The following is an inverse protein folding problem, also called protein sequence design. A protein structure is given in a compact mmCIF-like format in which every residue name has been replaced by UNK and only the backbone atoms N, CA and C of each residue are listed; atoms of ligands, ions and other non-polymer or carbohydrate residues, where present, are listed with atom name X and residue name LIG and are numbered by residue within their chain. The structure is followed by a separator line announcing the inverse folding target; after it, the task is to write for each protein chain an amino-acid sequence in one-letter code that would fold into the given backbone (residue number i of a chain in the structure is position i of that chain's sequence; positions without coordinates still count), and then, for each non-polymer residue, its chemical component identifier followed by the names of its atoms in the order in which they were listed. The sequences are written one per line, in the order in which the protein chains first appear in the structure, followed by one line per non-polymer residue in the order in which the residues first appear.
data_IF_705680384759
#
_entry.id   IF_705680384759
#
_cell.length_a   1.000
_cell.length_b   1.000
_cell.length_c   1.000
_cell.angle_alpha   90.00
_cell.angle_beta   90.00
_cell.angle_gamma   90.00
#
_symmetry.space_group_name_H-M   'P 1'
#
loop_
_entity.id
_entity.type
_entity.pdbx_description
1 polymer ?
#
# COMPACT_ATOMS: atom_id res chain seq x y z
N UNK A 1 2.00 9.81 -16.09
CA UNK A 1 2.66 8.61 -15.04
C UNK A 1 2.44 8.76 -13.68
N UNK A 2 2.15 8.31 -12.65
CA UNK A 2 2.29 8.31 -11.30
C UNK A 2 3.39 8.56 -10.85
N UNK A 3 3.48 9.34 -10.19
CA UNK A 3 4.77 8.72 -9.27
C UNK A 3 4.58 8.40 -7.82
N UNK A 4 5.30 6.97 -7.38
CA UNK A 4 5.25 6.30 -6.17
C UNK A 4 6.44 6.61 -5.22
N UNK A 5 5.48 7.44 -4.16
CA UNK A 5 6.86 7.78 -3.07
C UNK A 5 6.79 6.55 -1.80
N UNK A 6 7.57 6.52 -1.66
CA UNK A 6 7.50 4.85 -0.67
C UNK A 6 7.67 6.17 0.96
N UNK A 7 6.94 5.27 1.67
CA UNK A 7 7.77 5.60 3.29
C UNK A 7 8.21 4.89 4.11
N UNK A 8 9.18 5.52 4.87
CA UNK A 8 9.96 4.44 5.53
C UNK A 8 9.36 3.41 5.98
N UNK A 9 8.05 4.03 6.87
CA UNK A 9 7.12 2.64 7.25
C UNK A 9 6.85 1.46 6.13
N UNK A 10 6.53 1.88 4.90
CA UNK A 10 6.60 0.77 4.30
C UNK A 10 7.72 0.45 3.16
N UNK A 11 8.54 0.81 3.69
CA UNK A 11 10.17 0.09 3.15
C UNK A 11 10.66 -0.42 3.68
N UNK A 12 10.95 -0.73 5.50
CA UNK A 12 10.96 -1.52 6.22
C UNK A 12 9.60 -2.77 6.34
N UNK A 13 8.73 -2.48 6.11
CA UNK A 13 7.86 -3.93 6.30
C UNK A 13 8.37 -4.61 4.79
N UNK A 14 8.57 -3.93 4.07
CA UNK A 14 8.56 -4.72 2.59
C UNK A 14 9.83 -5.46 2.87
N UNK A 15 10.92 -4.86 3.32
CA UNK A 15 12.17 -5.43 3.68
C UNK A 15 11.81 -6.83 4.54
N UNK A 16 11.38 -6.48 5.83
CA UNK A 16 11.56 -7.57 6.60
C UNK A 16 10.11 -8.47 6.41
N UNK A 17 9.85 -8.63 5.16
CA UNK A 17 8.82 -9.94 4.43
C UNK A 17 10.07 -10.78 4.67
N UNK A 18 9.89 -12.23 5.12
CA UNK A 18 10.29 -13.01 4.80
C UNK A 18 9.42 -13.96 3.39
N UNK A 19 8.57 -13.75 3.24
CA UNK A 19 7.75 -14.11 1.95
C UNK A 19 8.54 -13.67 0.59
N UNK A 20 10.08 -13.46 -0.06
CA UNK A 20 10.02 -13.17 -1.53
C UNK A 20 9.14 -13.20 -2.62
N UNK A 21 8.18 -14.09 -2.38
CA UNK A 21 7.73 -14.55 -3.43
C UNK A 21 6.33 -12.98 -3.49
N UNK A 22 5.34 -12.54 -2.58
CA UNK A 22 4.75 -11.80 -1.70
C UNK A 22 5.43 -10.23 -2.36
N UNK A 23 7.53 -10.32 -1.99
CA UNK A 23 7.79 -8.98 -2.20
C UNK A 23 7.50 -8.24 -3.76
N UNK A 24 7.87 -10.00 -4.73
CA UNK A 24 8.05 -9.78 -6.26
C UNK A 24 6.62 -9.34 -7.03
N UNK A 25 5.21 -9.39 -5.67
CA UNK A 25 3.73 -9.76 -6.47
C UNK A 25 4.10 -8.25 -6.27
N UNK A 26 4.10 -7.94 -4.78
CA UNK A 26 4.08 -6.32 -4.38
C UNK A 26 4.95 -4.98 -5.19
N UNK A 27 6.18 -5.80 -5.86
CA UNK A 27 6.93 -4.81 -6.46
C UNK A 27 6.12 -4.55 -7.99
N UNK A 28 5.87 -5.89 -8.28
CA UNK A 28 4.93 -5.65 -10.12
C UNK A 28 3.80 -4.79 -9.60
N UNK A 29 2.96 -5.01 -8.69
CA UNK A 29 1.51 -3.89 -7.98
C UNK A 29 2.42 -2.72 -8.30
N UNK A 30 3.23 -1.90 -7.77
CA UNK A 30 3.48 -0.61 -7.51
C UNK A 30 3.82 -0.10 -9.17
N UNK A 31 4.76 -0.92 -9.84
CA UNK A 31 5.36 -0.66 -11.32
C UNK A 31 3.82 -0.96 -12.15
N UNK A 32 2.52 -1.21 -11.72
CA UNK A 32 1.64 -0.83 -12.38
C UNK A 32 0.82 0.42 -11.60
N UNK A 33 0.89 0.50 -10.56
CA UNK A 33 -0.14 2.00 -9.83
C UNK A 33 0.98 3.33 -10.65
N UNK A 34 2.13 3.24 -11.30
CA UNK A 34 2.75 4.11 -12.18
C UNK A 34 2.24 4.27 -13.61
N UNK A 35 1.86 3.06 -14.12
CA UNK A 35 1.49 3.42 -14.99
C UNK A 35 -0.51 3.77 -14.77
N UNK A 36 -1.25 3.82 -13.64
CA UNK A 36 -2.46 4.25 -13.30
C UNK A 36 -3.27 2.79 -12.99
N UNK A 37 -3.02 1.71 -13.02
CA UNK A 37 -3.50 0.58 -13.05
C UNK A 37 -3.11 0.20 -11.71
N UNK A 38 -4.28 0.27 -10.69
CA UNK A 38 -4.50 -0.16 -9.11
C UNK A 38 -5.58 -1.54 -8.85
N UNK A 39 -6.08 -2.14 -9.65
CA UNK A 39 -6.20 -3.01 -10.07
C UNK A 39 -7.55 -3.23 -8.70
N UNK A 40 -7.72 -4.03 -7.96
CA UNK A 40 -8.27 -4.30 -6.65
C UNK A 40 -8.12 -3.08 -6.03
N UNK A 41 -8.71 -1.79 -5.64
CA UNK A 41 -8.76 -0.72 -5.14
C UNK A 41 -9.98 -0.22 -4.27
N UNK A 42 -9.76 0.27 -3.20
CA UNK A 42 -11.21 0.58 -2.26
C UNK A 42 -10.65 2.01 -2.24
N UNK A 43 -11.34 3.14 -1.81
CA UNK A 43 -11.49 4.38 -1.15
C UNK A 43 -11.68 3.59 0.51
N UNK A 44 -11.05 4.07 1.65
CA UNK A 44 -11.51 4.26 2.95
C UNK A 44 -11.45 5.70 3.54
N UNK A 45 -11.22 5.39 4.98
CA UNK A 45 -11.51 6.21 5.85
C UNK A 45 -10.54 7.59 5.27
N UNK A 46 -11.30 9.37 5.25
CA UNK A 46 -10.39 10.24 4.58
C UNK A 46 -9.92 10.44 2.98
N UNK A 47 -8.57 10.56 3.23
CA UNK A 47 -8.02 9.92 1.80
C UNK A 47 -6.87 8.68 1.66
N UNK A 48 -7.28 7.90 1.85
CA UNK A 48 -7.04 6.43 2.32
C UNK A 48 -7.38 5.16 1.24
N UNK A 49 -6.69 4.69 0.85
CA UNK A 49 -6.97 3.82 -0.45
C UNK A 49 -6.49 2.35 0.27
N UNK A 50 -6.90 1.18 0.07
CA UNK A 50 -6.87 0.11 0.09
C UNK A 50 -6.38 -0.55 -1.43
N UNK A 51 -5.28 -1.29 -1.89
CA UNK A 51 -4.87 -1.97 -2.94
C UNK A 51 -4.95 -3.56 -2.11
N UNK A 52 -5.69 -4.18 -2.67
CA UNK A 52 -5.89 -5.54 -2.32
C UNK A 52 -5.29 -6.58 -3.12
N UNK A 53 -3.96 -7.39 -2.78
CA UNK A 53 -3.54 -8.15 -3.18
C UNK A 53 -3.61 -9.68 -2.45
N UNK A 54 -4.38 -10.25 -3.82
CA UNK A 54 -4.13 -11.91 -3.39
C UNK A 54 -3.24 -12.93 -3.42
N UNK A 55 -2.66 -12.58 -2.72
CA UNK A 55 -0.99 -13.32 -2.59
C UNK A 55 -1.17 -13.74 -1.16
N UNK A 56 -0.93 -15.32 -0.71
CA UNK A 56 -0.48 -15.69 0.08
C UNK A 56 -1.42 -15.23 1.33
N UNK A 57 -1.63 -14.85 2.77
CA UNK A 57 -2.35 -14.48 3.58
C UNK A 57 -3.09 -13.50 3.30
N UNK A 58 -3.24 -12.55 2.18
CA UNK A 58 -3.68 -11.58 1.48
C UNK A 58 -3.83 -10.27 2.43
N UNK A 59 -2.55 -9.97 1.32
CA UNK A 59 -2.08 -8.31 1.41
C UNK A 59 -2.54 -6.66 0.90
N UNK A 60 -2.22 -6.38 1.99
CA UNK A 60 -3.31 -5.52 1.66
C UNK A 60 -2.33 -4.00 1.65
N UNK A 61 -1.98 -3.13 0.27
CA UNK A 61 -1.24 -1.70 0.19
C UNK A 61 -2.18 -0.75 0.40
N UNK A 62 -1.73 -0.11 1.44
CA UNK A 62 -2.91 1.43 2.18
C UNK A 62 -1.71 2.88 0.89
N UNK A 63 -2.49 3.30 0.91
CA UNK A 63 -1.89 4.67 -0.20
C UNK A 63 -3.12 6.19 -0.26
N UNK A 64 -1.95 6.67 -0.04
CA UNK A 64 -2.66 8.35 -0.62
C UNK A 64 -2.66 8.92 -1.69
N UNK A 65 -3.40 9.76 -2.80
CA UNK A 65 -3.14 10.42 -3.67
C UNK A 65 -2.81 11.61 -3.27
N UNK A 66 -1.74 12.73 -4.04
CA UNK A 66 -1.35 14.06 -3.82
C UNK A 66 -1.44 14.26 -5.37
N UNK A 67 -2.12 14.51 -5.93
CA UNK A 67 -2.34 14.98 -7.55
C UNK A 67 -1.74 13.75 -8.26
N UNK A 68 -0.90 14.18 -9.13
CA UNK A 68 -0.13 12.63 -9.65
C UNK A 68 0.72 11.76 -8.41
N UNK A 69 1.33 12.15 -7.39
CA UNK A 69 1.93 11.46 -6.88
C UNK A 69 0.89 10.81 -5.93
N UNK A 70 1.81 9.65 -5.77
CA UNK A 70 0.97 8.15 -5.01
C UNK A 70 1.94 7.89 -3.74
N UNK A 71 1.18 7.93 -2.51
CA UNK A 71 2.22 7.76 -1.12
C UNK A 71 1.82 6.42 -0.79
N UNK A 72 2.65 5.34 -1.27
CA UNK A 72 2.60 4.33 -0.05
C UNK A 72 2.79 4.37 1.44
N UNK A 73 1.70 4.63 1.92
CA UNK A 73 1.91 5.08 3.41
C UNK A 73 1.83 3.92 4.82
N UNK A 74 1.22 2.79 4.39
CA UNK A 74 1.46 1.20 4.96
C UNK A 74 2.10 0.50 4.20
N UNK A 75 2.83 -0.51 5.08
CA UNK A 75 3.31 -2.13 5.12
C UNK A 75 1.95 -2.58 5.00
N UNK A 76 1.61 -3.29 3.97
CA UNK A 76 1.04 -4.08 3.43
C UNK A 76 0.63 -5.26 5.03
N UNK A 77 -0.47 -4.49 5.10
CA UNK A 77 -1.01 -5.74 6.52
C UNK A 77 -1.98 -6.96 5.37
N UNK A 78 -1.66 -7.94 7.09
CA UNK A 78 -3.02 -9.22 6.15
C UNK A 78 -4.60 -8.68 6.82
N UNK A 79 -5.37 -9.61 5.60
CA UNK A 79 -6.37 -9.44 6.37
C UNK A 79 -7.26 -9.74 7.77
N UNK A 80 -5.60 -10.58 9.00
CA UNK A 80 -5.91 -10.13 10.01
C UNK A 80 -5.74 -8.86 10.89
N UNK A 81 -5.20 -7.85 10.47
CA UNK A 81 -5.28 -6.94 10.91
C UNK A 81 -5.45 -5.72 10.31
N UNK A 82 -6.23 -5.67 9.78
CA UNK A 82 -6.65 -4.64 9.21
C UNK A 82 -7.53 -3.58 9.45
N UNK A 83 -7.92 -3.60 10.16
CA UNK A 83 -8.65 -2.18 11.10
C UNK A 83 -7.08 -1.44 11.44
N UNK A 84 -6.79 -2.11 12.36
CA UNK A 84 -5.50 -1.56 13.36
C UNK A 84 -4.46 -1.01 11.94
N UNK A 85 -4.27 -1.56 11.05
CA UNK A 85 -3.33 -1.14 9.88
C UNK A 85 -4.67 0.25 9.13
N UNK A 86 -5.44 0.20 8.82
CA UNK A 86 -5.93 1.27 8.33
C UNK A 86 -5.63 2.53 9.24
N UNK A 87 -6.28 2.91 10.69
CA UNK A 87 -6.00 3.49 11.54
C UNK A 87 -4.59 4.40 11.38
N UNK A 88 -3.71 2.84 11.43
CA UNK A 88 -2.29 3.87 11.69
C UNK A 88 -1.76 4.29 9.72
N UNK A 89 -2.85 4.11 8.86
CA UNK A 89 -2.51 5.09 7.63
C UNK A 89 -3.31 6.16 7.49
N UNK A 90 -4.35 6.26 7.95
CA UNK A 90 -5.35 7.42 8.24
C UNK A 90 -4.06 8.44 8.93
N UNK A 91 -3.64 7.77 10.34
CA UNK A 91 -2.73 8.98 10.67
C UNK A 91 -1.71 9.40 9.77
N UNK A 92 -0.89 8.49 9.30
CA UNK A 92 0.31 8.84 8.49
C UNK A 92 -0.30 9.58 7.10
N UNK A 93 -1.20 9.32 6.72
CA UNK A 93 -2.11 10.55 5.70
C UNK A 93 -2.20 11.63 5.83
N UNK A 94 -2.56 11.97 7.55
CA UNK A 94 -2.71 13.15 8.06
C UNK A 94 -1.40 14.23 7.77
N UNK A 95 0.07 13.12 7.60
CA UNK A 95 1.34 14.34 7.46
C UNK A 95 1.62 14.32 6.26
N UNK A 96 1.25 14.25 5.23
CA UNK A 96 1.40 14.44 3.89
C UNK A 96 0.56 15.34 3.00
#
# INVERSE_FOLDING_TARGET
MNRIEQTEAFENWLDGLGDRTAQKAIARHIVKMEGGLFGDAKLLEGKVWEARIHHGPGYRLYYARKGDRIYLLLCGGTKRRQQKDIERAVALAAQI
#
